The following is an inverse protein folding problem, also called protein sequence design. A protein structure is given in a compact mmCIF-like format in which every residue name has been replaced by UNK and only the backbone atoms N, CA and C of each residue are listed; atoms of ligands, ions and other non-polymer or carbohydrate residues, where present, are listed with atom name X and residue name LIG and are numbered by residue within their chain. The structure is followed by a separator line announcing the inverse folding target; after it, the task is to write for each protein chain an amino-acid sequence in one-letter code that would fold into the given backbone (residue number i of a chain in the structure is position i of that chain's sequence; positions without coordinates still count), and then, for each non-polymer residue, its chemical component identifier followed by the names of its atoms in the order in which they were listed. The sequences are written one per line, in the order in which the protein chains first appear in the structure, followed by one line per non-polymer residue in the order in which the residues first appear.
data_IF_362165798454
#
_entry.id   IF_362165798454
#
_cell.length_a   1.000
_cell.length_b   1.000
_cell.length_c   1.000
_cell.angle_alpha   90.00
_cell.angle_beta   90.00
_cell.angle_gamma   90.00
#
_symmetry.space_group_name_H-M   'P 1'
#
loop_
_entity.id
_entity.type
_entity.pdbx_description
1 polymer ?
#
# COMPACT_ATOMS: atom_id res chain seq x y z
N UNK A 1 26.05 15.27 -5.09
CA UNK A 1 25.63 14.72 -6.31
C UNK A 1 24.45 14.47 -6.66
N UNK A 2 23.85 15.22 -7.78
CA UNK A 2 22.21 15.04 -8.73
C UNK A 2 22.32 13.78 -8.67
N UNK A 3 21.00 12.85 -8.14
CA UNK A 3 20.31 11.67 -8.72
C UNK A 3 20.73 10.77 -7.74
N UNK A 4 21.22 10.80 -6.23
CA UNK A 4 21.52 10.12 -5.17
C UNK A 4 19.64 9.89 -4.25
N UNK A 5 19.53 9.27 -4.23
CA UNK A 5 18.08 9.25 -3.04
C UNK A 5 18.39 9.15 -1.97
N UNK A 6 17.62 10.26 -0.79
CA UNK A 6 17.78 10.00 0.35
C UNK A 6 17.29 9.83 1.37
N UNK A 7 15.80 9.09 1.17
CA UNK A 7 14.42 8.82 1.79
C UNK A 7 15.24 8.39 3.67
N UNK A 8 14.49 9.12 4.07
CA UNK A 8 14.18 8.07 5.63
C UNK A 8 13.99 6.89 5.83
N UNK A 9 14.60 6.12 6.91
CA UNK A 9 13.74 4.41 7.13
C UNK A 9 12.28 5.12 7.46
N UNK A 10 11.54 4.02 7.38
CA UNK A 10 10.48 3.48 7.88
C UNK A 10 10.45 2.67 9.51
N UNK A 11 10.19 3.00 10.29
CA UNK A 11 10.54 2.86 11.56
C UNK A 11 9.47 1.47 11.59
N UNK A 12 9.48 -0.09 11.75
CA UNK A 12 8.89 -0.85 11.96
C UNK A 12 9.17 -1.64 13.34
N UNK A 13 8.29 -2.24 13.98
CA UNK A 13 8.23 -3.13 14.92
C UNK A 13 8.57 -4.38 14.64
N UNK A 14 9.69 -4.82 15.27
CA UNK A 14 10.58 -5.73 15.23
C UNK A 14 10.31 -6.92 14.54
N UNK A 15 11.41 -7.35 13.22
CA UNK A 15 11.26 -8.63 12.62
C UNK A 15 10.55 -8.45 11.09
N UNK A 16 9.59 -6.97 10.74
CA UNK A 16 9.19 -7.02 9.43
C UNK A 16 9.87 -6.06 8.59
N UNK A 17 9.84 -6.49 7.09
CA UNK A 17 10.56 -5.28 6.45
C UNK A 17 9.38 -4.70 6.05
N UNK A 18 9.74 -3.41 5.23
CA UNK A 18 9.13 -2.43 4.74
C UNK A 18 8.06 -2.96 3.28
N UNK A 19 8.90 -3.84 2.87
CA UNK A 19 8.02 -4.34 1.97
C UNK A 19 6.94 -5.43 2.32
N UNK A 20 7.24 -5.98 3.23
CA UNK A 20 5.87 -6.82 4.09
C UNK A 20 4.89 -5.77 4.45
N UNK A 21 5.38 -4.94 5.51
CA UNK A 21 4.50 -3.74 5.53
C UNK A 21 3.21 -3.46 4.74
N UNK A 22 4.15 -2.99 3.94
CA UNK A 22 3.25 -2.34 2.86
C UNK A 22 2.73 -3.47 1.94
N UNK A 23 2.66 -4.40 1.63
CA UNK A 23 1.78 -6.02 1.21
C UNK A 23 0.83 -6.14 2.41
N UNK A 24 1.09 -5.54 3.55
CA UNK A 24 -0.28 -6.11 4.69
C UNK A 24 -1.25 -4.79 4.53
N UNK A 25 -0.88 -3.77 4.24
CA UNK A 25 -1.55 -2.39 4.55
C UNK A 25 -2.18 -2.54 2.80
N UNK A 26 -1.07 -2.98 1.87
CA UNK A 26 -2.47 -2.84 0.59
C UNK A 26 -3.23 -4.06 0.65
N UNK A 27 -3.23 -4.90 1.10
CA UNK A 27 -4.20 -6.18 1.23
C UNK A 27 -5.49 -5.66 2.08
N UNK A 28 -5.16 -5.21 3.41
CA UNK A 28 -6.27 -4.76 4.13
C UNK A 28 -7.13 -3.55 3.11
N UNK A 29 -6.02 -2.62 2.60
CA UNK A 29 -6.69 -2.01 2.04
C UNK A 29 -7.90 -2.03 0.36
N UNK A 30 -7.23 -3.15 -0.24
CA UNK A 30 -8.06 -3.56 -1.11
C UNK A 30 -9.47 -4.25 -0.97
N UNK A 31 -8.73 -5.49 0.61
CA UNK A 31 -10.45 -5.59 0.85
C UNK A 31 -11.48 -4.65 1.62
N UNK A 32 -10.72 -3.36 2.30
CA UNK A 32 -11.63 -2.69 2.84
C UNK A 32 -12.30 -1.96 1.82
N UNK A 33 -11.95 -1.80 0.03
CA UNK A 33 -12.12 -0.79 -0.53
C UNK A 33 -12.92 -1.48 -1.93
N UNK A 34 -12.88 -3.03 -1.83
CA UNK A 34 -13.10 -3.82 -2.72
C UNK A 34 -14.44 -4.74 -2.93
N UNK A 35 -14.71 -4.94 -1.20
CA UNK A 35 -15.81 -5.88 -0.91
C UNK A 35 -17.37 -5.60 -1.64
N UNK A 36 -17.24 -4.50 -1.86
CA UNK A 36 -18.84 -3.88 -2.50
C UNK A 36 -18.69 -3.42 -4.40
N UNK A 37 -17.24 -3.74 -4.95
CA UNK A 37 -17.17 -3.34 -6.24
C UNK A 37 -17.14 -5.06 -6.99
N UNK A 38 -18.13 -4.63 -8.00
CA UNK A 38 -18.45 -6.04 -8.77
C UNK A 38 -17.03 -6.09 -9.69
N UNK A 39 -16.76 -7.18 -9.86
CA UNK A 39 -15.18 -7.80 -10.58
C UNK A 39 -14.16 -7.66 -9.59
N UNK A 40 -14.08 -6.74 -8.85
CA UNK A 40 -12.77 -6.75 -8.00
C UNK A 40 -12.72 -7.70 -6.76
N UNK A 41 -13.82 -8.21 -6.41
CA UNK A 41 -14.54 -9.01 -5.42
C UNK A 41 -15.16 -10.48 -5.93
N UNK A 42 -14.44 -11.49 -5.45
CA UNK A 42 -15.34 -12.83 -5.39
C UNK A 42 -16.73 -12.81 -4.77
N UNK A 43 -17.93 -13.05 -5.51
CA UNK A 43 -19.24 -13.02 -4.41
C UNK A 43 -19.08 -14.55 -4.17
N UNK A 44 -18.78 -15.01 -3.55
CA UNK A 44 -18.68 -16.40 -2.96
C UNK A 44 -18.40 -16.91 -1.25
N UNK A 45 -19.25 -17.97 -0.97
CA UNK A 45 -18.88 -18.06 0.66
C UNK A 45 -17.44 -18.14 1.06
N UNK A 46 -17.57 -17.01 1.85
CA UNK A 46 -15.95 -16.72 2.42
C UNK A 46 -14.86 -15.82 0.95
N UNK A 47 -15.82 -14.84 0.38
CA UNK A 47 -15.47 -14.22 -0.83
C UNK A 47 -14.39 -13.71 -0.64
N UNK A 48 -13.22 -13.24 -1.14
CA UNK A 48 -12.07 -12.40 -1.17
C UNK A 48 -11.63 -11.61 -2.43
N UNK A 49 -10.50 -11.06 -2.54
CA UNK A 49 -10.39 -10.63 -3.89
C UNK A 49 -10.06 -11.79 -4.91
N UNK A 50 -10.81 -10.50 -5.94
CA UNK A 50 -10.67 -11.39 -7.37
C UNK A 50 -8.62 -11.20 -7.64
N UNK A 51 -8.99 -12.94 -8.60
CA UNK A 51 -7.31 -12.84 -8.83
C UNK A 51 -6.91 -12.06 -9.89
N UNK A 52 -7.76 -11.14 -10.79
CA UNK A 52 -6.66 -10.16 -11.56
C UNK A 52 -6.23 -8.58 -10.34
N UNK A 53 -7.15 -9.00 -9.31
CA UNK A 53 -6.51 -7.77 -8.47
C UNK A 53 -5.32 -8.29 -7.80
N UNK A 54 -4.96 -9.34 -7.10
CA UNK A 54 -4.12 -9.95 -6.90
C UNK A 54 -2.94 -9.61 -7.69
N UNK A 55 -2.90 -10.05 -8.77
CA UNK A 55 -1.91 -10.12 -10.15
C UNK A 55 -1.45 -8.83 -10.03
N UNK A 56 -2.38 -7.82 -10.07
CA UNK A 56 -2.01 -6.52 -10.10
C UNK A 56 -1.25 -5.95 -9.04
N UNK A 57 -1.28 -6.36 -8.08
CA UNK A 57 -0.93 -5.94 -6.39
C UNK A 57 0.36 -6.32 -6.71
N UNK A 58 0.87 -7.76 -6.36
CA UNK A 58 1.94 -8.29 -7.02
C UNK A 58 3.14 -7.86 -7.93
N UNK A 59 2.59 -7.69 -8.88
CA UNK A 59 3.07 -6.64 -10.13
C UNK A 59 3.60 -5.13 -9.60
N UNK A 60 2.81 -4.62 -8.77
CA UNK A 60 3.03 -3.27 -8.61
C UNK A 60 4.12 -3.18 -7.36
N UNK A 61 4.09 -3.97 -6.70
CA UNK A 61 4.86 -4.23 -4.86
C UNK A 61 5.91 -5.06 -5.59
N UNK A 62 6.20 -5.59 -6.70
CA UNK A 62 7.88 -6.29 -7.43
C UNK A 62 7.99 -5.15 -8.12
N UNK A 63 8.04 -4.08 -8.68
CA UNK A 63 8.35 -2.87 -9.08
C UNK A 63 9.25 -2.20 -7.99
N UNK A 64 8.23 -1.70 -7.08
CA UNK A 64 8.35 -0.82 -5.99
C UNK A 64 9.53 -1.61 -5.04
N UNK A 65 9.37 -2.61 -4.84
CA UNK A 65 10.66 -3.79 -3.90
C UNK A 65 12.13 -3.12 -4.50
N UNK A 66 12.07 -3.68 -6.14
CA UNK A 66 12.98 -3.65 -6.63
C UNK A 66 13.64 -2.40 -7.01
N UNK A 67 13.03 -1.33 -6.78
CA UNK A 67 13.55 -0.12 -7.19
C UNK A 67 13.70 0.56 -5.45
N UNK A 68 13.00 -0.46 -4.32
CA UNK A 68 13.87 0.16 -3.11
C UNK A 68 12.74 1.58 -2.52
N UNK A 69 11.45 1.29 -3.25
CA UNK A 69 10.25 2.59 -2.61
C UNK A 69 9.55 2.03 -1.65
N UNK A 70 9.72 0.88 -0.59
CA UNK A 70 8.63 0.73 -0.08
C UNK A 70 8.54 1.59 1.09
N UNK A 71 9.36 2.25 1.64
CA UNK A 71 9.59 3.27 2.62
C UNK A 71 9.00 4.23 2.64
N UNK A 72 9.26 4.76 0.66
CA UNK A 72 8.98 5.80 0.26
C UNK A 72 7.30 5.63 0.48
N UNK A 73 6.50 4.61 0.03
CA UNK A 73 5.38 4.59 0.46
C UNK A 73 4.72 4.50 1.85
N UNK A 74 5.33 3.69 2.38
CA UNK A 74 4.80 3.88 3.76
C UNK A 74 4.72 4.95 4.24
N UNK A 75 5.94 6.23 4.15
CA UNK A 75 6.28 7.86 4.52
C UNK A 75 4.49 8.41 4.27
N UNK A 76 4.48 8.32 2.66
CA UNK A 76 3.19 8.94 2.30
C UNK A 76 2.00 8.36 2.66
N UNK A 77 1.62 7.01 2.61
CA UNK A 77 0.75 6.72 3.42
C UNK A 77 0.36 7.01 5.09
N UNK A 78 1.16 7.00 6.37
CA UNK A 78 1.40 7.87 7.07
C UNK A 78 0.93 9.22 7.36
N UNK A 79 1.56 9.76 6.09
CA UNK A 79 0.90 11.62 6.11
C UNK A 79 -0.44 11.27 6.09
N UNK A 80 -0.81 10.60 4.93
CA UNK A 80 -2.28 10.50 4.95
C UNK A 80 -2.93 9.93 5.65
N UNK A 81 -2.70 8.96 6.47
CA UNK A 81 -3.32 8.49 7.49
C UNK A 81 -3.92 9.36 8.42
N UNK A 82 -2.42 10.10 9.20
CA UNK A 82 -2.42 10.94 10.10
C UNK A 82 -3.44 12.28 10.07
N UNK A 83 -3.10 12.91 8.66
CA UNK A 83 -3.82 13.88 8.62
C UNK A 83 -5.60 13.67 8.23
N UNK A 84 -5.99 11.90 7.65
CA UNK A 84 -7.10 11.88 7.84
C UNK A 84 -7.63 11.96 9.65
N UNK A 85 -6.99 11.14 10.19
CA UNK A 85 -7.36 11.14 12.06
C UNK A 85 -7.32 12.55 12.94
N UNK A 86 -6.92 13.96 12.06
CA UNK A 86 -6.47 14.94 12.41
C UNK A 86 -8.09 15.85 11.58
N UNK A 87 -8.55 14.93 10.72
CA UNK A 87 -9.76 16.08 10.14
C UNK A 87 -8.80 17.19 9.19
N UNK A 88 -7.61 17.14 8.57
CA UNK A 88 -7.04 17.80 7.88
C UNK A 88 -6.90 17.36 6.15
N UNK A 89 -7.69 17.97 5.21
CA UNK A 89 -7.87 17.43 3.82
C UNK A 89 -6.30 17.23 3.59
N UNK A 90 -6.23 16.20 2.92
CA UNK A 90 -4.87 15.36 2.21
C UNK A 90 -5.74 14.65 0.50
N UNK A 91 -5.64 15.31 -0.44
CA UNK A 91 -6.47 15.50 -1.55
C UNK A 91 -5.21 15.26 -3.23
N UNK A 92 -4.22 16.09 -3.09
CA UNK A 92 -3.42 16.55 -3.83
C UNK A 92 -2.48 15.26 -4.38
N UNK A 93 -2.62 14.81 -5.79
CA UNK A 93 -1.28 13.48 -6.41
C UNK A 93 -0.74 14.28 -7.80
N UNK A 94 0.41 14.22 -7.98
CA UNK A 94 1.32 14.57 -8.68
C UNK A 94 2.29 14.19 -9.30
#
# INVERSE_FOLDING_TARGET
ELGKRHFPGFDLPSGRTAADELRRLCLEGLRSRYTTVEKRWLDAPGGDLHSDVLARLDRELDVINTLGFASYFLICWDFVRHARERGIPASARG
#
